data_IF_294669286224
#
_entry.id   IF_294669286224
#
_cell.length_a   1.000
_cell.length_b   1.000
_cell.length_c   1.000
_cell.angle_alpha   90.00
_cell.angle_beta   90.00
_cell.angle_gamma   90.00
#
_symmetry.space_group_name_H-M   'P 1'
#
loop_
_entity.id
_entity.type
_entity.pdbx_description
1 polymer ?
#
# COMPACT_ATOMS: atom_id res chain seq x y z
N UNK A 1 -18.21 -13.20 -31.01
CA UNK A 1 -17.77 -14.49 -30.51
C UNK A 1 -15.72 -14.27 -30.04
N UNK A 2 -15.94 -13.20 -29.70
CA UNK A 2 -13.96 -12.56 -30.06
C UNK A 2 -13.58 -11.81 -28.33
N UNK A 3 -14.89 -12.37 -27.20
CA UNK A 3 -14.89 -11.56 -26.03
C UNK A 3 -14.21 -13.05 -25.23
N UNK A 4 -14.15 -14.43 -25.42
CA UNK A 4 -14.12 -15.44 -25.11
C UNK A 4 -12.93 -16.27 -24.20
N UNK A 5 -11.92 -15.54 -25.47
CA UNK A 5 -10.33 -16.04 -24.87
C UNK A 5 -9.94 -15.22 -24.33
N UNK A 6 -10.22 -13.73 -23.97
CA UNK A 6 -9.23 -12.68 -23.57
C UNK A 6 -9.01 -12.75 -22.30
N UNK A 7 -9.81 -13.67 -21.56
CA UNK A 7 -10.41 -13.89 -20.15
C UNK A 7 -9.41 -14.97 -19.23
N UNK A 8 -9.93 -15.76 -19.52
CA UNK A 8 -8.96 -17.06 -19.47
C UNK A 8 -7.03 -16.51 -19.54
N UNK A 9 -7.15 -15.49 -20.30
CA UNK A 9 -5.57 -15.29 -20.38
C UNK A 9 -5.27 -14.46 -18.72
N UNK A 10 -5.88 -14.15 -18.23
CA UNK A 10 -5.60 -13.21 -16.99
C UNK A 10 -5.27 -13.78 -15.98
N UNK A 11 -4.77 -14.63 -15.53
CA UNK A 11 -4.21 -15.84 -14.81
C UNK A 11 -3.00 -16.06 -14.88
N UNK A 12 -2.06 -16.37 -14.08
CA UNK A 12 -0.93 -16.53 -14.34
C UNK A 12 -0.53 -18.16 -14.50
N UNK A 13 -0.24 -19.08 -15.38
CA UNK A 13 0.21 -20.09 -15.11
C UNK A 13 1.79 -20.14 -14.79
N UNK A 14 1.34 -21.54 -13.68
CA UNK A 14 2.57 -22.19 -13.39
C UNK A 14 3.63 -22.33 -14.33
N UNK A 15 4.71 -21.81 -14.53
CA UNK A 15 5.64 -22.06 -15.31
C UNK A 15 5.88 -23.83 -16.04
N UNK A 16 5.84 -24.68 -16.94
CA UNK A 16 6.53 -25.82 -17.34
C UNK A 16 8.11 -25.72 -16.70
N UNK A 17 8.66 -24.43 -17.17
CA UNK A 17 10.30 -24.32 -17.35
C UNK A 17 10.47 -23.16 -17.71
N UNK A 18 11.03 -22.59 -16.47
CA UNK A 18 11.48 -20.67 -16.16
C UNK A 18 10.86 -20.05 -15.45
N UNK A 19 11.70 -19.22 -14.62
CA UNK A 19 11.23 -18.69 -13.25
C UNK A 19 10.01 -16.96 -14.18
N UNK A 20 9.21 -16.77 -13.55
CA UNK A 20 8.57 -15.70 -13.81
C UNK A 20 9.12 -14.54 -13.52
N UNK A 21 10.27 -13.79 -13.86
CA UNK A 21 10.71 -12.64 -13.37
C UNK A 21 9.66 -11.78 -12.64
N UNK A 22 9.92 -10.45 -11.70
CA UNK A 22 8.74 -9.18 -11.76
C UNK A 22 9.27 -8.28 -12.18
N UNK A 23 7.78 -7.73 -12.60
CA UNK A 23 7.88 -6.89 -14.15
C UNK A 23 8.31 -5.90 -13.49
N UNK A 24 8.12 -5.03 -14.27
CA UNK A 24 8.72 -3.36 -13.87
C UNK A 24 7.66 -2.73 -13.72
N UNK A 25 6.56 -2.62 -14.25
CA UNK A 25 5.34 -2.68 -13.39
C UNK A 25 4.68 -2.98 -12.14
N UNK A 26 5.15 -4.09 -11.50
CA UNK A 26 5.05 -4.01 -9.93
C UNK A 26 6.29 -3.51 -9.75
N UNK A 27 7.14 -3.23 -10.37
CA UNK A 27 8.65 -2.37 -9.31
C UNK A 27 7.78 -1.20 -8.95
N UNK A 28 7.54 -0.39 -10.16
CA UNK A 28 6.82 1.12 -10.37
C UNK A 28 5.91 0.98 -9.27
N UNK A 29 4.99 -0.20 -9.08
CA UNK A 29 3.64 -0.37 -7.89
C UNK A 29 4.43 -0.03 -6.67
N UNK A 30 5.50 -0.78 -6.25
CA UNK A 30 6.19 -0.99 -5.07
C UNK A 30 6.66 0.91 -4.96
N UNK A 31 7.47 1.22 -5.48
CA UNK A 31 7.54 2.53 -5.60
C UNK A 31 6.52 3.65 -4.64
N UNK A 32 5.49 3.59 -5.12
CA UNK A 32 4.14 3.91 -4.74
C UNK A 32 3.81 4.14 -3.25
N UNK A 33 4.17 2.46 -2.91
CA UNK A 33 4.20 2.52 -1.56
C UNK A 33 5.61 2.48 -0.53
N UNK A 34 6.60 2.32 -1.32
CA UNK A 34 7.68 3.25 -0.44
C UNK A 34 7.27 4.72 -0.13
N UNK A 35 6.99 5.28 -1.37
CA UNK A 35 6.41 6.92 -1.06
C UNK A 35 5.52 7.12 0.35
N UNK A 36 4.61 6.20 0.24
CA UNK A 36 3.65 6.35 1.53
C UNK A 36 4.37 6.12 2.58
N UNK A 37 5.30 5.00 2.95
CA UNK A 37 6.21 4.92 4.20
C UNK A 37 6.99 5.90 4.31
N UNK A 38 7.65 6.54 3.32
CA UNK A 38 8.26 7.91 3.91
C UNK A 38 7.29 8.94 4.56
N UNK A 39 6.05 8.96 3.95
CA UNK A 39 5.04 10.30 4.09
C UNK A 39 4.88 9.95 5.54
N UNK A 40 4.52 8.42 5.67
CA UNK A 40 4.29 7.97 7.52
C UNK A 40 5.16 8.29 8.61
N UNK A 41 6.54 8.53 7.76
CA UNK A 41 7.92 8.58 8.33
C UNK A 41 7.78 10.13 9.15
N UNK A 42 7.70 10.79 8.39
CA UNK A 42 7.59 12.15 8.42
C UNK A 42 6.44 12.90 8.73
N UNK A 43 4.83 11.99 9.29
CA UNK A 43 4.02 11.76 9.86
C UNK A 43 4.06 11.85 11.34
N UNK A 44 5.19 11.01 11.36
CA UNK A 44 5.73 10.55 13.23
C UNK A 44 6.68 11.26 13.87
N UNK A 45 7.63 11.56 12.90
CA UNK A 45 8.66 12.82 13.46
C UNK A 45 8.20 13.81 13.46
N UNK A 46 6.83 14.29 13.02
CA UNK A 46 6.16 15.59 13.15
C UNK A 46 5.18 15.70 14.73
N UNK A 47 5.20 14.52 15.13
CA UNK A 47 4.26 14.30 15.99
C UNK A 47 4.51 12.53 16.89
N UNK A 48 5.81 12.93 17.91
CA UNK A 48 6.35 11.52 18.62
C UNK A 48 5.43 11.18 19.71
N UNK A 49 4.09 12.31 20.36
CA UNK A 49 3.31 11.97 21.15
C UNK A 49 2.78 10.37 21.05
N UNK A 50 1.95 9.50 22.16
CA UNK A 50 0.99 8.24 21.88
C UNK A 50 0.20 8.65 20.80
N UNK A 51 -0.29 9.48 21.00
CA UNK A 51 -1.54 9.47 19.96
C UNK A 51 -1.27 9.64 18.91
N UNK A 52 -0.35 10.84 18.31
CA UNK A 52 0.81 10.46 17.02
C UNK A 52 1.23 9.51 16.62
N UNK A 53 1.70 8.67 17.22
CA UNK A 53 1.99 6.81 17.47
C UNK A 53 0.90 6.32 16.79
N UNK A 54 0.11 6.09 17.77
CA UNK A 54 -1.47 5.47 17.33
C UNK A 54 -2.30 5.67 16.13
N UNK A 55 -1.87 6.83 15.81
CA UNK A 55 -2.49 7.99 14.61
C UNK A 55 -1.84 6.65 13.28
N UNK A 56 -0.37 7.36 13.27
CA UNK A 56 0.53 6.50 12.01
C UNK A 56 0.54 5.08 12.07
N UNK A 57 0.61 4.18 13.41
CA UNK A 57 0.20 2.89 13.25
C UNK A 57 -1.16 2.27 12.67
N UNK A 58 -2.19 3.51 13.16
CA UNK A 58 -3.55 2.67 12.31
C UNK A 58 -3.48 2.77 10.51
N UNK A 59 -2.65 3.77 10.48
CA UNK A 59 -2.51 4.40 8.58
C UNK A 59 -1.47 3.25 8.13
N UNK A 60 -0.38 3.22 8.65
CA UNK A 60 0.91 2.06 8.61
C UNK A 60 0.28 0.66 8.36
N UNK A 61 -0.75 0.12 9.12
CA UNK A 61 -1.96 -0.85 8.76
C UNK A 61 -2.39 -1.08 7.95
N UNK A 62 -3.21 0.22 7.45
CA UNK A 62 -4.03 0.59 6.47
C UNK A 62 -2.92 0.33 5.34
N UNK A 63 -1.86 1.19 4.98
CA UNK A 63 -1.39 1.29 3.75
C UNK A 63 -0.46 -0.18 3.51
N UNK A 64 -0.53 -0.99 4.21
CA UNK A 64 0.29 -2.25 5.20
C UNK A 64 -0.77 -2.93 4.09
N UNK A 65 -2.11 -3.18 4.16
CA UNK A 65 -2.92 -4.05 3.72
C UNK A 65 -3.58 -3.45 1.84
N UNK A 66 -3.57 -2.43 2.43
CA UNK A 66 -3.41 -2.10 0.70
C UNK A 66 -2.55 -2.51 -0.29
N UNK A 67 -1.37 -3.20 0.52
CA UNK A 67 -0.16 -4.06 -0.73
C UNK A 67 0.09 -4.82 -0.21
N UNK A 68 -0.29 -5.64 0.42
CA UNK A 68 -0.29 -6.89 0.77
C UNK A 68 -1.15 -7.80 -0.37
N UNK A 69 -2.50 -6.72 -0.41
CA UNK A 69 -3.65 -7.35 -0.99
C UNK A 69 -3.48 -7.70 -2.27
N UNK A 70 -2.99 -6.47 -2.71
CA UNK A 70 -2.72 -5.83 -4.10
C UNK A 70 -1.68 -6.99 -4.69
N UNK A 71 -0.56 -7.48 -4.01
CA UNK A 71 0.48 -8.72 -4.13
C UNK A 71 0.00 -9.89 -4.33
N UNK A 72 -1.36 -9.92 -3.68
CA UNK A 72 -1.59 -10.97 -3.92
C UNK A 72 -2.44 -11.25 -5.00
N UNK A 73 -3.08 -10.29 -5.16
CA UNK A 73 -3.79 -10.24 -6.56
C UNK A 73 -3.15 -10.49 -8.02
N UNK A 74 -1.77 -9.50 -7.55
CA UNK A 74 -1.05 -10.10 -9.34
C UNK A 74 0.00 -11.20 -9.13
N UNK A 75 -0.15 -11.53 -7.84
CA UNK A 75 0.31 -13.13 -7.71
C UNK A 75 -0.45 -14.23 -8.64
N UNK A 76 -1.74 -14.09 -8.65
CA UNK A 76 -2.78 -14.60 -9.40
C UNK A 76 -3.02 -13.88 -10.91
N UNK A 77 -3.07 -12.69 -11.06
CA UNK A 77 -3.57 -12.00 -12.22
C UNK A 77 -2.54 -11.82 -12.83
N UNK A 78 -1.90 -12.16 -14.36
CA UNK A 78 -0.96 -11.70 -15.22
C UNK A 78 -0.71 -10.47 -15.14
N UNK A 79 0.29 -10.01 -14.93
CA UNK A 79 0.72 -8.26 -15.39
C UNK A 79 0.67 -7.95 -15.94
N UNK A 80 1.16 -8.65 -17.30
CA UNK A 80 1.86 -8.60 -18.87
C UNK A 80 0.54 -8.43 -19.61
N UNK A 81 -0.58 -8.56 -18.95
CA UNK A 81 -2.26 -8.77 -20.26
C UNK A 81 -2.69 -7.16 -19.40
N UNK A 82 -3.29 -6.37 -20.67
CA UNK A 82 -3.39 -5.26 -20.94
C UNK A 82 -4.28 -4.72 -19.78
N UNK A 83 -5.48 -5.46 -19.48
CA UNK A 83 -6.06 -5.00 -18.68
C UNK A 83 -5.80 -5.10 -17.16
N UNK A 84 -5.03 -5.79 -16.76
CA UNK A 84 -4.59 -6.42 -15.39
C UNK A 84 -3.38 -5.13 -15.05
N UNK A 85 -2.74 -4.83 -16.24
CA UNK A 85 -1.81 -3.63 -16.36
C UNK A 85 -2.69 -2.60 -16.59
N UNK A 86 -3.47 -2.25 -16.58
CA UNK A 86 -4.25 -0.88 -16.75
C UNK A 86 -4.89 -0.58 -15.34
N UNK A 87 -5.92 -2.12 -14.53
CA UNK A 87 -5.79 -1.63 -13.53
C UNK A 87 -4.94 -1.26 -12.96
N UNK A 88 -3.41 -1.93 -12.75
CA UNK A 88 -2.24 -1.53 -11.72
C UNK A 88 -1.97 -0.16 -12.21
N UNK A 89 -1.79 0.45 -13.56
CA UNK A 89 -2.04 1.51 -13.86
C UNK A 89 -2.80 2.87 -13.36
N UNK A 90 -4.16 2.32 -13.02
CA UNK A 90 -5.32 3.27 -12.23
C UNK A 90 -4.85 3.04 -10.48
N UNK A 91 -5.03 1.80 -10.25
CA UNK A 91 -4.46 1.43 -8.86
C UNK A 91 -3.38 3.02 -8.14
N UNK A 92 -2.05 2.48 -8.83
CA UNK A 92 -1.39 3.56 -8.64
C UNK A 92 -1.21 5.13 -9.21
N UNK A 93 -2.43 5.40 -9.63
CA UNK A 93 -2.49 6.88 -9.70
C UNK A 93 -3.51 6.90 -8.36
N UNK A 94 -4.37 6.06 -7.79
CA UNK A 94 -5.10 6.15 -6.54
C UNK A 94 -4.47 6.07 -5.41
N UNK A 95 -3.23 5.16 -5.41
CA UNK A 95 -2.62 5.52 -4.48
C UNK A 95 -1.41 6.17 -4.50
N UNK A 96 -0.99 6.91 -5.05
CA UNK A 96 -0.47 8.11 -5.20
C UNK A 96 -1.04 9.18 -4.42
N UNK A 97 -2.59 9.59 -4.50
CA UNK A 97 -3.04 10.08 -3.73
C UNK A 97 -3.49 9.87 -2.47
N UNK A 98 -3.65 8.36 -2.25
CA UNK A 98 -3.20 7.93 -0.88
C UNK A 98 -2.16 8.09 0.03
N UNK A 99 -0.91 7.93 -0.66
CA UNK A 99 0.51 8.38 -0.23
C UNK A 99 0.46 10.10 0.18
N UNK A 100 0.31 10.78 -0.75
CA UNK A 100 0.23 12.25 -0.85
C UNK A 100 -0.77 12.48 0.65
N UNK A 101 -1.79 12.00 0.99
CA UNK A 101 -2.60 12.66 1.75
C UNK A 101 -2.34 12.08 3.32
N UNK A 102 -1.85 10.94 3.51
CA UNK A 102 -1.19 10.51 4.90
C UNK A 102 -0.63 11.68 5.60
N UNK A 103 0.53 12.49 5.44
CA UNK A 103 0.58 13.50 6.93
C UNK A 103 -0.62 14.57 7.01
N UNK A 104 -1.60 14.19 6.64
CA UNK A 104 -2.60 15.48 6.65
C UNK A 104 -3.99 14.31 7.11
N UNK A 105 -3.63 13.42 7.05
CA UNK A 105 -5.07 12.27 6.72
C UNK A 105 -5.53 12.36 8.60
N UNK A 106 -5.34 12.78 9.78
CA UNK A 106 -6.04 12.90 10.85
C UNK A 106 -6.11 14.76 11.21
N UNK A 107 -6.07 15.52 9.71
CA UNK A 107 -6.20 16.95 9.34
C UNK A 107 -7.12 17.36 8.47
N UNK A 108 -7.11 18.28 7.68
CA UNK A 108 -7.37 18.41 6.78
C UNK A 108 -7.59 17.31 5.37
N UNK A 109 -6.67 16.75 5.23
CA UNK A 109 -7.01 15.47 4.35
C UNK A 109 -7.28 14.11 4.71
N UNK A 110 -8.45 13.88 5.77
CA UNK A 110 -8.76 12.70 6.19
C UNK A 110 -9.43 12.55 5.37
N UNK A 111 -10.96 13.04 4.30
CA UNK A 111 -11.43 12.42 3.39
C UNK A 111 -10.45 12.19 1.76
N UNK A 112 -9.91 12.45 1.87
CA UNK A 112 -8.92 12.62 0.59
C UNK A 112 -8.51 11.06 0.85
N UNK A 113 -8.00 11.02 1.98
CA UNK A 113 -7.05 9.79 2.07
C UNK A 113 -8.02 8.19 2.50
N UNK A 114 -9.24 8.20 3.37
CA UNK A 114 -10.76 7.77 3.24
C UNK A 114 -11.05 7.33 1.72
N UNK A 115 -10.79 8.27 0.79
CA UNK A 115 -11.95 8.07 -0.51
C UNK A 115 -10.98 7.09 -1.10
N UNK A 116 -9.64 7.59 -1.40
CA UNK A 116 -8.62 7.02 -2.00
C UNK A 116 -8.73 5.40 -2.14
N UNK A 117 -8.11 5.27 -0.17
CA UNK A 117 -8.33 4.21 0.40
C UNK A 117 -9.03 2.93 0.23
N UNK A 118 -10.34 3.74 0.15
CA UNK A 118 -12.02 2.72 -0.12
C UNK A 118 -11.80 2.54 -1.52
N UNK A 119 -11.58 3.28 -2.32
CA UNK A 119 -11.90 3.31 -3.77
C UNK A 119 -10.51 2.10 -4.16
N UNK A 120 -9.36 2.48 -3.41
CA UNK A 120 -8.19 1.36 -3.85
C UNK A 120 -8.74 -0.34 -3.58
N UNK A 121 -8.92 -0.53 -2.27
CA UNK A 121 -9.40 -1.80 -1.63
C UNK A 121 -10.64 -2.42 -2.74
N UNK A 122 -11.58 -1.50 -2.69
CA UNK A 122 -12.92 -2.25 -3.25
C UNK A 122 -12.55 -1.89 -4.67
N UNK A 123 -12.27 -1.26 -5.17
CA UNK A 123 -11.69 -1.01 -7.12
C UNK A 123 -11.00 -2.50 -7.36
N UNK A 124 -10.00 -2.57 -6.84
CA UNK A 124 -9.24 -3.71 -6.57
C UNK A 124 -9.84 -5.04 -6.31
N UNK A 125 -10.88 -5.57 -5.61
CA UNK A 125 -11.73 -6.51 -5.36
C UNK A 125 -12.69 -6.68 -6.27
N UNK A 126 -13.33 -5.41 -7.20
CA UNK A 126 -14.19 -5.48 -7.63
C UNK A 126 -13.37 -5.48 -9.24
N UNK A 127 -12.60 -5.53 -9.70
CA UNK A 127 -11.74 -5.56 -11.13
C UNK A 127 -11.45 -7.16 -11.13
N UNK A 128 -11.08 -8.13 -9.97
CA UNK A 128 -10.79 -9.34 -9.53
C UNK A 128 -12.20 -10.10 -9.90
N UNK A 129 -13.03 -9.97 -9.20
CA UNK A 129 -14.07 -10.24 -9.55
C UNK A 129 -14.66 -10.08 -10.85
N UNK A 130 -14.86 -9.09 -11.60
CA UNK A 130 -14.66 -8.99 -13.20
C UNK A 130 -14.11 -10.37 -13.94
N UNK A 131 -12.65 -10.39 -13.77
CA UNK A 131 -11.66 -10.78 -14.05
C UNK A 131 -12.03 -12.37 -14.25
N UNK A 132 -12.35 -13.04 -12.71
CA UNK A 132 -12.66 -14.37 -12.29
C UNK A 132 -14.04 -15.13 -12.36
N UNK A 133 -15.08 -14.19 -12.53
CA UNK A 133 -16.21 -14.24 -12.18
C UNK A 133 -17.17 -15.28 -13.28
N UNK A 134 -16.55 -15.34 -14.62
CA UNK A 134 -17.16 -16.49 -15.58
C UNK A 134 -16.00 -17.83 -15.47
N UNK A 135 -15.23 -17.89 -15.06
CA UNK A 135 -14.57 -19.14 -14.98
C UNK A 135 -14.26 -19.78 -13.29
N UNK A 136 -14.30 -19.03 -12.34
CA UNK A 136 -14.34 -19.75 -11.16
C UNK A 136 -15.24 -19.48 -10.17
N UNK A 137 -16.37 -19.91 -10.40
CA UNK A 137 -17.55 -19.09 -9.38
C UNK A 137 -17.33 -19.55 -8.03
N UNK A 138 -16.18 -20.27 -7.63
CA UNK A 138 -16.05 -20.58 -6.14
C UNK A 138 -14.58 -19.53 -5.35
N UNK A 139 -13.86 -18.79 -6.37
CA UNK A 139 -12.65 -17.97 -6.93
C UNK A 139 -14.00 -16.58 -6.71
N UNK A 140 -15.15 -16.40 -7.62
CA UNK A 140 -15.65 -15.14 -7.36
C UNK A 140 -16.49 -14.61 -6.15
N UNK A 141 -16.88 -15.97 -5.94
CA UNK A 141 -17.71 -16.39 -4.08
C UNK A 141 -16.60 -15.86 -2.86
N UNK A 142 -15.58 -16.20 -3.25
CA UNK A 142 -14.75 -15.45 -2.79
C UNK A 142 -13.77 -14.22 -2.60
N UNK A 143 -14.08 -13.55 -3.62
CA UNK A 143 -13.65 -12.19 -3.64
C UNK A 143 -14.64 -11.39 -3.56
N UNK A 144 -15.98 -11.82 -3.62
CA UNK A 144 -17.34 -11.19 -3.10
C UNK A 144 -17.53 -10.78 -1.85
N UNK A 145 -16.89 -11.66 -1.20
CA UNK A 145 -16.71 -11.88 0.58
C UNK A 145 -15.87 -11.01 0.73
N UNK A 146 -14.66 -10.82 -0.01
CA UNK A 146 -13.75 -9.90 0.69
C UNK A 146 -14.66 -8.36 0.30
N UNK A 147 -14.88 -8.50 -0.74
CA UNK A 147 -15.52 -6.66 -1.23
C UNK A 147 -16.10 -6.93 -0.33
N UNK A 148 -17.20 -6.85 0.73
CA UNK A 148 -18.21 -7.21 1.47
C UNK A 148 -17.55 -6.38 1.95
N UNK A 149 -16.70 -7.42 3.08
CA UNK A 149 -15.92 -6.74 4.24
C UNK A 149 -15.20 -5.50 4.06
N UNK A 150 -14.63 -5.02 2.71
CA UNK A 150 -13.89 -3.85 2.39
C UNK A 150 -14.76 -3.16 2.24
N UNK A 151 -16.01 -3.09 1.95
CA UNK A 151 -16.60 -2.13 1.54
C UNK A 151 -17.35 -1.47 2.74
N UNK A 152 -17.79 -2.52 3.69
CA UNK A 152 -17.89 -2.35 5.57
C UNK A 152 -16.83 -1.55 6.08
N UNK A 153 -15.44 -2.16 5.84
CA UNK A 153 -14.29 -1.18 6.23
C UNK A 153 -14.08 0.16 5.54
N UNK A 154 -14.91 0.16 4.45
CA UNK A 154 -14.94 1.87 3.73
C UNK A 154 -15.65 2.64 4.38
N UNK A 155 -16.78 2.18 4.57
CA UNK A 155 -17.78 3.12 5.46
C UNK A 155 -17.30 3.19 6.74
N UNK A 156 -16.82 3.07 7.22
CA UNK A 156 -16.07 3.02 8.68
C UNK A 156 -14.84 4.19 8.33
N UNK A 157 -13.70 4.24 7.33
CA UNK A 157 -12.91 4.78 7.01
C UNK A 157 -13.61 6.10 6.65
N UNK A 158 -14.66 6.10 5.37
CA UNK A 158 -15.33 7.66 5.05
C UNK A 158 -16.07 7.96 6.15
N UNK A 159 -16.76 7.52 6.92
CA UNK A 159 -17.87 8.17 8.30
C UNK A 159 -16.64 8.94 9.20
N UNK A 160 -15.39 8.21 9.43
CA UNK A 160 -14.38 8.86 10.03
C UNK A 160 -13.61 9.98 9.77
N UNK A 161 -13.89 10.22 8.50
CA UNK A 161 -13.16 11.34 7.67
C UNK A 161 -14.12 12.38 7.96
N UNK A 162 -15.51 12.38 8.18
CA UNK A 162 -16.14 13.19 8.43
C UNK A 162 -16.01 13.47 10.04
N UNK A 163 -15.35 12.69 10.93
CA UNK A 163 -15.23 13.30 12.50
C UNK A 163 -13.81 13.93 12.45
N UNK A 164 -13.70 14.51 13.54
CA UNK A 164 -12.48 14.94 14.26
C UNK A 164 -12.10 14.56 15.25
N UNK A 165 -10.38 14.50 16.05
CA UNK A 165 -10.14 13.95 16.86
C UNK A 165 -9.94 12.42 17.06
N UNK A 166 -10.18 12.24 18.32
CA UNK A 166 -10.07 10.76 19.03
C UNK A 166 -11.37 10.11 18.28
N UNK A 167 -12.22 10.47 17.93
CA UNK A 167 -13.63 10.16 17.65
C UNK A 167 -13.18 9.47 16.05
N UNK A 168 -12.45 10.53 15.25
CA UNK A 168 -12.12 9.93 13.80
C UNK A 168 -10.88 8.46 14.17
N UNK A 169 -10.47 8.61 14.99
CA UNK A 169 -9.13 7.61 15.64
C UNK A 169 -9.62 6.27 15.73
N UNK A 170 -10.66 6.22 16.62
CA UNK A 170 -11.66 5.67 17.31
C UNK A 170 -12.51 4.80 16.08
N UNK A 171 -13.03 5.23 14.90
CA UNK A 171 -13.81 4.72 14.08
C UNK A 171 -12.56 4.45 12.98
N UNK A 172 -11.44 5.23 12.58
CA UNK A 172 -10.59 4.12 12.20
C UNK A 172 -9.20 3.14 12.23
N UNK A 173 -9.55 2.88 13.79
CA UNK A 173 -9.17 2.00 14.30
C UNK A 173 -10.32 0.35 14.37
N UNK A 174 -11.82 0.69 14.86
CA UNK A 174 -12.32 -0.23 14.37
C UNK A 174 -11.92 -0.72 12.83
N UNK A 175 -12.16 -0.06 11.87
CA UNK A 175 -12.05 -0.27 10.39
C UNK A 175 -10.54 -1.17 10.51
N UNK A 176 -9.45 -1.13 10.82
CA UNK A 176 -8.69 -1.68 10.68
C UNK A 176 -8.56 -3.04 11.62
N UNK A 177 -9.03 -3.00 12.71
CA UNK A 177 -9.73 -4.30 13.30
C UNK A 177 -10.66 -5.17 12.55
N UNK A 178 -11.48 -4.54 11.99
CA UNK A 178 -12.59 -5.33 10.98
C UNK A 178 -11.42 -5.62 9.70
N UNK A 179 -10.84 -4.96 9.15
CA UNK A 179 -9.96 -5.78 8.23
C UNK A 179 -9.26 -6.82 8.29
N UNK A 180 -8.73 -6.76 9.58
CA UNK A 180 -7.31 -7.26 10.16
C UNK A 180 -8.32 -9.05 10.60
N UNK A 181 -9.56 -8.84 11.07
CA UNK A 181 -10.37 -10.01 11.76
C UNK A 181 -10.56 -10.80 10.21
N UNK A 182 -10.75 -10.10 8.63
CA UNK A 182 -11.43 -10.59 7.69
C UNK A 182 -10.74 -11.85 7.50
N UNK A 183 -9.43 -12.00 7.69
CA UNK A 183 -8.56 -12.95 7.19
C UNK A 183 -8.25 -14.21 8.48
N UNK A 184 -8.51 -13.73 9.67
CA UNK A 184 -8.60 -14.55 10.58
C UNK A 184 -10.06 -15.29 10.69
N UNK A 185 -11.30 -14.65 10.25
CA UNK A 185 -12.40 -15.77 10.22
C UNK A 185 -12.71 -16.30 8.81
N UNK A 186 -11.72 -16.36 8.27
CA UNK A 186 -11.90 -16.95 7.00
C UNK A 186 -13.05 -16.39 5.92
N UNK A 187 -12.90 -14.90 6.09
CA UNK A 187 -13.88 -14.13 5.51
C UNK A 187 -15.58 -15.23 5.25
N UNK A 188 -15.79 -14.96 6.92
CA UNK A 188 -17.02 -15.26 6.92
C UNK A 188 -17.97 -14.59 6.32
N UNK A 189 -18.85 -14.42 5.70
CA UNK A 189 -20.10 -13.33 5.35
C UNK A 189 -21.46 -14.15 5.77
N UNK A 190 -22.31 -13.72 6.41
CA UNK A 190 -23.73 -14.42 6.48
C UNK A 190 -24.06 -14.45 5.25
N UNK A 191 -24.65 -16.05 5.20
CA UNK A 191 -25.85 -16.16 3.87
C UNK A 191 -24.43 -16.92 2.26
N UNK A 192 -23.28 -16.27 2.54
CA UNK A 192 -22.22 -16.80 1.57
C UNK A 192 -21.37 -18.19 2.43
N UNK A 193 -21.51 -18.01 3.51
CA UNK A 193 -20.31 -18.64 4.20
C UNK A 193 -18.30 -18.30 4.19
N UNK A 194 -17.83 -18.88 5.13
CA UNK A 194 -16.44 -19.02 4.87
C UNK A 194 -16.04 -19.59 3.69
N UNK A 195 -14.38 -19.03 3.51
CA UNK A 195 -13.44 -19.53 2.60
C UNK A 195 -12.93 -20.66 3.58
N UNK A 196 -12.15 -21.87 2.61
CA UNK A 196 -11.44 -22.58 2.80
C UNK A 196 -10.03 -22.45 2.82
N UNK A 197 -9.16 -22.63 3.89
CA UNK A 197 -7.50 -22.19 3.59
C UNK A 197 -7.14 -22.88 2.52
N UNK A 198 -7.59 -24.23 1.88
CA UNK A 198 -6.92 -24.63 0.82
C UNK A 198 -7.13 -24.01 -0.11
N UNK A 199 -7.59 -22.79 -0.02
CA UNK A 199 -8.20 -21.75 -1.78
C UNK A 199 -6.96 -20.99 -1.87
N UNK A 200 -6.06 -21.17 -1.22
CA UNK A 200 -5.13 -19.84 -1.03
C UNK A 200 -4.17 -20.38 -1.13
N UNK A 201 -3.14 -20.64 -2.24
CA UNK A 201 -2.16 -21.45 -2.78
C UNK A 201 -0.91 -19.95 -2.67
N UNK A 202 -0.65 -19.26 -1.35
CA UNK A 202 0.14 -18.42 -1.68
C UNK A 202 1.74 -19.13 -2.36
N UNK A 203 2.14 -18.57 -2.96
CA UNK A 203 3.41 -18.81 -3.49
C UNK A 203 4.65 -17.41 -2.92
N UNK A 204 5.07 -18.22 -1.74
CA UNK A 204 5.60 -17.29 -0.69
C UNK A 204 7.12 -16.65 -1.70
N UNK A 205 7.73 -17.68 -2.12
CA UNK A 205 8.84 -17.16 -3.06
C UNK A 205 8.47 -15.83 -3.58
N UNK A 206 7.47 -15.60 -4.46
CA UNK A 206 7.33 -14.55 -5.33
C UNK A 206 7.07 -13.29 -3.95
N UNK A 207 6.75 -13.17 -2.95
CA UNK A 207 6.11 -12.50 -1.87
C UNK A 207 7.35 -12.24 -0.98
N UNK A 208 8.93 -13.23 -1.24
CA UNK A 208 10.25 -12.79 -0.62
C UNK A 208 11.43 -11.96 -1.58
N UNK A 209 10.87 -11.89 -3.13
CA UNK A 209 11.48 -11.48 -3.91
C UNK A 209 11.19 -9.62 -3.92
N UNK A 210 9.60 -9.92 -3.82
CA UNK A 210 8.87 -8.13 -3.81
C UNK A 210 9.66 -7.81 -2.36
N UNK A 211 9.36 -8.50 -1.33
CA UNK A 211 9.94 -7.90 0.12
C UNK A 211 11.17 -7.47 -0.09
N UNK A 212 12.29 -8.28 -0.51
CA UNK A 212 13.39 -8.01 -0.83
C UNK A 212 13.84 -6.55 -1.90
N UNK A 213 12.74 -6.20 -3.12
CA UNK A 213 12.91 -5.34 -3.70
C UNK A 213 12.29 -4.19 -2.61
N UNK A 214 10.95 -4.32 -2.31
CA UNK A 214 10.61 -3.62 -1.79
C UNK A 214 11.65 -2.60 -0.78
N UNK A 215 12.79 -3.49 0.35
CA UNK A 215 13.53 -3.21 0.62
C UNK A 215 14.94 -2.00 0.19
N UNK A 216 15.34 -2.76 -0.93
CA UNK A 216 16.12 -2.43 -1.73
C UNK A 216 15.47 -0.62 -2.51
N UNK A 217 14.57 -0.61 -2.69
CA UNK A 217 13.56 0.89 -3.08
C UNK A 217 13.60 1.80 -1.71
N UNK A 218 13.10 1.14 -0.65
CA UNK A 218 12.85 1.88 0.37
C UNK A 218 14.25 2.48 1.05
N UNK A 219 15.51 2.06 1.02
CA UNK A 219 16.70 1.80 1.66
C UNK A 219 17.35 2.98 0.07
N UNK A 220 17.20 2.92 -1.23
CA UNK A 220 17.21 3.74 -1.68
C UNK A 220 16.69 5.10 -1.74
N UNK A 221 15.41 5.53 -1.48
CA UNK A 221 14.88 6.48 -1.35
C UNK A 221 15.33 7.06 -0.21
N UNK A 222 15.79 6.72 1.02
CA UNK A 222 16.75 6.78 2.24
C UNK A 222 18.13 7.42 1.89
N UNK A 223 18.76 6.75 0.79
CA UNK A 223 20.14 7.35 0.55
C UNK A 223 19.85 8.34 -0.37
N UNK A 224 18.85 8.46 -1.42
CA UNK A 224 18.95 9.97 -1.77
C UNK A 224 18.40 11.15 -1.18
N UNK A 225 17.63 11.22 -0.23
CA UNK A 225 17.03 12.07 0.79
C UNK A 225 18.57 12.23 1.22
N UNK A 226 19.45 11.40 2.06
CA UNK A 226 20.60 11.91 2.87
C UNK A 226 21.91 12.17 1.83
N UNK A 227 21.19 11.71 0.84
CA UNK A 227 22.21 12.55 -0.23
C UNK A 227 22.28 14.09 -1.10
N UNK A 228 20.70 13.99 -1.08
CA UNK A 228 20.69 15.55 -1.24
C UNK A 228 20.82 16.23 -0.51
N UNK A 229 20.54 16.09 1.05
CA UNK A 229 21.12 16.94 2.44
C UNK A 229 22.27 17.08 2.33
N UNK A 230 23.32 16.05 2.12
CA UNK A 230 24.45 16.23 1.97
C UNK A 230 25.41 17.13 0.68
N UNK A 231 24.26 17.04 -0.06
CA UNK A 231 24.91 17.86 -1.37
C UNK A 231 24.69 19.27 -1.18
N UNK A 232 24.02 19.19 -0.22
CA UNK A 232 23.12 21.11 0.45
C UNK A 232 24.42 21.34 1.28
N UNK A 233 24.73 20.77 1.99
CA UNK A 233 25.93 21.06 2.81
C UNK A 233 27.02 21.50 2.20
N UNK A 234 27.79 22.59 2.80
CA UNK A 234 28.66 23.20 1.92
C UNK A 234 29.89 22.48 2.04
N UNK A 235 30.50 21.64 1.40
CA UNK A 235 31.73 20.97 1.54
C UNK A 235 33.08 21.94 2.18
N UNK A 236 33.13 21.79 3.75
CA UNK A 236 34.22 22.61 4.16
C UNK A 236 34.87 21.83 4.33
N UNK A 237 36.01 21.20 3.29
CA UNK A 237 37.06 20.68 2.41
C UNK A 237 37.59 21.48 3.71
N UNK A 238 38.31 21.34 5.19
CA UNK A 238 39.53 21.33 5.39
C UNK A 238 39.78 22.89 5.39
N UNK A 239 39.18 23.27 6.24
CA UNK A 239 40.20 24.83 6.94
C UNK A 239 40.24 24.93 8.63
N UNK A 240 41.21 24.68 9.04
CA UNK A 240 41.49 24.30 10.57
C UNK A 240 41.65 26.07 10.41
N UNK A 241 40.73 26.83 10.29
CA UNK A 241 40.93 28.10 10.80
C UNK A 241 40.46 28.12 12.14
N UNK A 242 41.80 28.40 13.21
CA UNK A 242 42.22 28.59 14.64
C UNK A 242 41.37 30.10 14.60
N UNK A 243 40.63 30.67 15.41
CA UNK A 243 39.97 31.64 15.89
C UNK A 243 40.77 33.23 15.23
N UNK A 244 41.59 33.79 14.63
CA UNK A 244 42.45 35.04 14.24
C UNK A 244 41.95 35.96 15.15
N UNK A 245 40.71 36.10 16.35
CA UNK A 245 40.66 37.08 16.88
C UNK A 245 41.03 37.35 18.17
N UNK A 246 42.89 36.89 18.04
CA UNK A 246 43.69 37.03 19.29
C UNK A 246 44.56 38.13 18.77
N UNK A 247 45.11 38.71 17.87
CA UNK A 247 46.17 39.42 18.09
C UNK A 247 46.02 40.52 16.82
N UNK A 248 45.13 41.44 17.32
CA UNK A 248 45.27 42.91 17.05
C UNK A 248 44.78 43.32 18.34
N UNK A 249 45.81 43.84 19.09
CA UNK A 249 45.43 44.45 20.37
C UNK A 249 46.48 45.07 21.06
N UNK A 250 47.60 44.87 20.47
CA UNK A 250 49.04 45.08 20.57
C UNK A 250 49.63 46.10 19.69
N UNK A 251 49.47 47.48 19.25
CA UNK A 251 50.01 48.48 19.04
C UNK A 251 49.07 49.87 19.51
#
# INVERSE_FOLDING_TARGET
MSGLGARQFLLRKAPEHGHHAVTFIELFFDLVFVFAITQLSHHLLHDLSVIGLLQTLVLFVAVWWAWIDTAWVTNWLDPDRKPVRLMLLALMLVGLVLSASLPKAFHEGGLAFALAYATFQTGRSAFTIWAVARHDRAQSLNFKRILAWQALASVLWIVGAFLHGEARLGLWMLAVVLESLAPSTGFFVPGLGASKAADWKVEGRHLSERCALFIIIALGESILVTGATASDLAWTGLNPHFPSKALISLS
#
